data_IF_809421904284
#
_entry.id   IF_809421904284
#
_cell.length_a   1.000
_cell.length_b   1.000
_cell.length_c   1.000
_cell.angle_alpha   90.00
_cell.angle_beta   90.00
_cell.angle_gamma   90.00
#
_symmetry.space_group_name_H-M   'P 1'
#
loop_
_entity.id
_entity.type
_entity.pdbx_description
1 polymer ?
#
# COMPACT_ATOMS: atom_id res chain seq x y z
N UNK A 1 17.80 -25.56 6.83
CA UNK A 1 19.46 -24.96 6.39
C UNK A 1 19.53 -23.88 6.11
N UNK A 2 20.62 -23.25 7.16
CA UNK A 2 20.74 -21.61 6.86
C UNK A 2 21.65 -21.68 5.21
N UNK A 3 22.07 -20.77 4.68
CA UNK A 3 22.62 -20.36 3.62
C UNK A 3 23.29 -18.87 3.66
N UNK A 4 24.41 -18.58 4.51
CA UNK A 4 25.37 -17.28 4.88
C UNK A 4 25.58 -16.83 3.93
N UNK A 5 25.29 -15.68 3.63
CA UNK A 5 25.79 -14.34 2.40
C UNK A 5 26.65 -13.54 2.88
N UNK A 6 28.02 -13.87 2.49
CA UNK A 6 28.90 -12.79 2.99
C UNK A 6 29.02 -11.43 2.23
N UNK A 7 29.32 -9.91 2.99
CA UNK A 7 29.48 -8.73 1.81
C UNK A 7 29.83 -9.44 0.49
N UNK A 8 29.55 -8.76 -0.43
CA UNK A 8 29.92 -9.12 -1.97
C UNK A 8 29.43 -10.39 -2.35
N UNK A 9 28.96 -11.29 -1.59
CA UNK A 9 28.61 -12.15 -2.08
C UNK A 9 26.89 -12.16 -2.89
N UNK A 10 26.69 -13.26 -3.56
CA UNK A 10 25.63 -12.78 -4.59
C UNK A 10 24.20 -13.32 -3.82
N UNK A 11 23.35 -12.77 -3.55
CA UNK A 11 22.09 -12.90 -3.01
C UNK A 11 21.00 -13.65 -3.49
N UNK A 12 20.91 -13.45 -5.15
CA UNK A 12 20.30 -14.42 -5.89
C UNK A 12 20.73 -16.14 -5.72
N UNK A 13 21.82 -16.18 -5.77
CA UNK A 13 22.53 -17.26 -6.27
C UNK A 13 21.98 -17.95 -4.94
N UNK A 14 22.45 -17.87 -3.44
CA UNK A 14 21.87 -18.25 -2.06
C UNK A 14 20.52 -18.54 -2.33
N UNK A 15 19.30 -17.57 -2.42
CA UNK A 15 17.84 -18.02 -2.40
C UNK A 15 17.63 -19.36 -3.76
N UNK A 16 18.14 -19.47 -4.67
CA UNK A 16 17.73 -20.38 -5.91
C UNK A 16 18.68 -21.71 -4.96
N UNK A 17 19.51 -21.81 -4.64
CA UNK A 17 20.46 -23.09 -3.98
C UNK A 17 19.61 -22.74 -2.38
N UNK A 18 19.05 -21.83 -2.06
CA UNK A 18 18.09 -22.81 -0.98
C UNK A 18 16.95 -23.54 -1.78
N UNK A 19 15.69 -23.12 -2.45
CA UNK A 19 15.22 -23.10 -3.25
C UNK A 19 15.36 -24.85 -3.42
N UNK A 20 16.16 -25.29 -4.38
CA UNK A 20 16.70 -26.10 -4.78
C UNK A 20 16.85 -27.59 -3.95
N UNK A 21 17.34 -27.22 -2.58
CA UNK A 21 17.46 -28.11 -1.65
C UNK A 21 16.09 -28.26 -0.93
N UNK A 22 14.90 -28.11 -1.30
CA UNK A 22 13.67 -27.45 -0.72
C UNK A 22 13.20 -26.94 0.19
N UNK A 23 14.31 -25.71 0.34
CA UNK A 23 13.80 -24.59 0.74
C UNK A 23 14.89 -24.54 2.11
N UNK A 24 14.78 -23.44 2.71
CA UNK A 24 15.89 -22.99 3.94
C UNK A 24 15.94 -21.38 4.04
N UNK A 25 16.56 -20.81 5.12
CA UNK A 25 17.00 -19.33 5.07
C UNK A 25 18.23 -19.20 4.53
N UNK A 26 17.86 -18.13 3.93
CA UNK A 26 19.56 -17.36 3.15
C UNK A 26 19.74 -16.21 4.44
N UNK A 27 20.84 -15.89 4.82
CA UNK A 27 20.88 -15.10 6.37
C UNK A 27 22.12 -14.34 5.10
N UNK A 28 21.79 -13.18 5.69
CA UNK A 28 22.58 -11.63 5.29
C UNK A 28 24.54 -11.75 6.34
N UNK A 29 25.26 -11.34 6.06
CA UNK A 29 26.03 -10.74 7.34
C UNK A 29 25.56 -9.17 7.54
N UNK A 30 25.95 -9.14 8.44
CA UNK A 30 26.62 -7.36 8.80
C UNK A 30 27.12 -6.92 8.07
N UNK A 31 26.53 -5.60 7.47
CA UNK A 31 27.36 -4.90 6.18
C UNK A 31 26.57 -4.56 5.05
N UNK A 32 27.07 -4.00 4.42
CA UNK A 32 26.00 -3.28 2.92
C UNK A 32 26.10 -4.39 1.87
N UNK A 33 24.85 -5.05 1.63
CA UNK A 33 24.89 -6.19 0.21
C UNK A 33 24.52 -5.08 -0.76
N UNK A 34 25.33 -5.03 -1.62
CA UNK A 34 24.98 -4.09 -3.14
C UNK A 34 23.71 -5.62 -4.14
N UNK A 35 22.62 -4.74 -4.59
CA UNK A 35 22.23 -6.14 -5.71
C UNK A 35 21.08 -5.20 -6.08
N UNK A 36 21.05 -5.81 -7.69
CA UNK A 36 19.76 -5.63 -8.96
C UNK A 36 18.76 -6.33 -8.23
N UNK A 37 18.15 -6.45 -9.38
CA UNK A 37 16.99 -7.61 -9.01
C UNK A 37 17.36 -8.67 -8.11
N UNK A 38 16.23 -9.05 -7.38
CA UNK A 38 16.68 -10.52 -6.62
C UNK A 38 15.15 -10.99 -6.66
N UNK A 39 14.86 -12.40 -7.16
CA UNK A 39 13.77 -13.11 -7.47
C UNK A 39 13.74 -14.32 -6.21
N UNK A 40 12.36 -14.13 -5.12
CA UNK A 40 12.14 -15.11 -4.26
C UNK A 40 12.01 -15.98 -4.61
N UNK A 41 12.07 -17.39 -3.80
CA UNK A 41 11.41 -18.49 -5.10
C UNK A 41 11.21 -18.99 -3.68
N UNK A 42 10.11 -20.06 -3.86
CA UNK A 42 9.13 -21.01 -2.69
C UNK A 42 10.00 -21.76 -1.72
N UNK A 43 9.26 -21.92 -0.54
CA UNK A 43 10.10 -22.34 0.95
C UNK A 43 11.12 -21.43 1.62
N UNK A 44 11.64 -20.50 0.92
CA UNK A 44 12.99 -19.52 1.13
C UNK A 44 12.84 -18.22 2.07
N UNK A 45 13.48 -18.33 3.00
CA UNK A 45 13.03 -17.13 3.92
C UNK A 45 14.78 -16.37 3.43
N UNK A 46 14.41 -15.33 3.03
CA UNK A 46 15.61 -14.12 3.19
C UNK A 46 15.46 -12.94 4.49
N UNK A 47 16.57 -13.51 5.23
CA UNK A 47 16.50 -12.73 6.35
C UNK A 47 17.82 -11.40 6.40
N UNK A 48 17.85 -10.55 6.71
CA UNK A 48 18.40 -9.30 6.73
C UNK A 48 18.81 -9.17 8.17
N UNK A 49 19.66 -9.60 9.37
CA UNK A 49 19.64 -9.34 10.20
C UNK A 49 19.79 -7.90 10.81
N UNK A 50 19.75 -7.31 11.67
CA UNK A 50 20.36 -6.10 12.84
C UNK A 50 22.37 -6.07 11.83
N UNK A 51 22.28 -4.84 11.94
CA UNK A 51 23.31 -4.37 10.90
C UNK A 51 23.90 -4.64 9.29
N UNK A 52 22.56 -5.45 8.97
CA UNK A 52 22.69 -5.60 7.45
C UNK A 52 21.81 -5.24 6.49
N UNK A 53 22.79 -4.51 5.38
CA UNK A 53 21.70 -3.39 4.35
C UNK A 53 21.78 -4.58 3.00
N UNK A 54 20.73 -4.22 2.68
CA UNK A 54 20.41 -4.55 1.36
C UNK A 54 20.34 -3.02 0.72
N UNK A 55 21.40 -2.46 -0.59
CA UNK A 55 21.08 -1.40 -0.87
C UNK A 55 20.79 -1.53 -2.58
N UNK A 56 19.39 -1.41 -3.19
CA UNK A 56 19.27 -1.78 -4.14
C UNK A 56 19.90 -0.77 -5.40
N UNK A 57 19.93 -0.70 -6.74
CA UNK A 57 20.62 0.41 -7.78
C UNK A 57 20.23 1.67 -7.51
N UNK A 58 21.28 2.28 -8.40
CA UNK A 58 20.15 4.05 -8.36
C UNK A 58 20.24 3.91 -10.13
N UNK A 59 19.79 3.21 -11.14
CA UNK A 59 19.28 3.59 -12.40
C UNK A 59 18.78 2.30 -12.30
N UNK A 60 17.64 2.44 -13.75
CA UNK A 60 16.56 1.87 -14.20
C UNK A 60 16.69 0.46 -14.45
N UNK A 61 18.35 0.26 -15.01
CA UNK A 61 18.86 -0.64 -15.97
C UNK A 61 19.58 -1.62 -14.79
N UNK A 62 19.44 -1.29 -13.40
CA UNK A 62 20.06 -2.04 -12.33
C UNK A 62 18.91 -3.19 -11.91
N UNK A 63 17.77 -3.07 -12.36
CA UNK A 63 16.46 -3.89 -12.32
C UNK A 63 15.76 -4.62 -13.87
N UNK A 64 15.52 -5.61 -13.30
CA UNK A 64 14.54 -6.16 -14.73
C UNK A 64 13.45 -6.28 -14.34
N UNK A 65 12.74 -6.16 -15.59
CA UNK A 65 11.42 -6.39 -15.61
C UNK A 65 10.46 -6.96 -14.99
N UNK A 66 9.63 -6.91 -14.30
CA UNK A 66 8.95 -8.28 -13.66
C UNK A 66 7.90 -9.05 -14.95
N UNK A 67 8.18 -10.07 -15.14
CA UNK A 67 7.37 -10.94 -16.22
C UNK A 67 6.84 -12.34 -14.77
N UNK A 68 5.81 -12.66 -15.13
CA UNK A 68 5.11 -13.86 -15.02
C UNK A 68 4.08 -14.57 -16.16
N UNK A 69 4.27 -15.85 -15.71
CA UNK A 69 2.79 -16.66 -17.40
C UNK A 69 1.43 -15.97 -16.33
N UNK A 70 0.72 -14.75 -16.97
CA UNK A 70 -0.64 -14.32 -16.25
C UNK A 70 -0.05 -13.25 -16.30
N UNK A 71 1.11 -12.45 -15.86
CA UNK A 71 1.24 -11.47 -16.02
C UNK A 71 0.81 -10.40 -17.33
N UNK A 72 0.03 -9.57 -16.87
CA UNK A 72 -0.53 -8.77 -18.59
C UNK A 72 0.57 -7.61 -19.04
N UNK A 73 1.61 -7.56 -18.22
CA UNK A 73 2.16 -6.91 -19.02
C UNK A 73 2.34 -5.69 -18.75
N UNK A 74 1.56 -4.41 -18.19
CA UNK A 74 0.83 -3.34 -18.32
C UNK A 74 0.96 -3.53 -16.88
N UNK A 75 1.68 -2.69 -16.28
CA UNK A 75 2.03 -1.95 -14.83
C UNK A 75 1.76 -0.54 -14.45
N UNK A 76 0.58 0.11 -13.52
CA UNK A 76 0.90 1.65 -13.02
C UNK A 76 1.95 2.12 -13.76
N UNK A 77 2.33 3.50 -13.30
CA UNK A 77 3.41 4.28 -13.91
C UNK A 77 4.20 3.78 -14.70
N UNK A 78 3.60 2.72 -15.80
CA UNK A 78 4.35 2.10 -17.15
C UNK A 78 5.64 1.89 -16.79
N UNK A 79 6.06 0.85 -15.33
CA UNK A 79 6.96 0.34 -15.27
C UNK A 79 6.73 -0.82 -14.37
N UNK A 80 7.36 -1.61 -15.32
CA UNK A 80 7.77 -3.20 -14.50
C UNK A 80 8.87 -3.52 -13.81
N UNK A 81 9.80 -2.37 -13.42
CA UNK A 81 11.10 -2.64 -12.81
C UNK A 81 11.03 -2.69 -11.46
N UNK A 82 11.58 -3.69 -10.74
CA UNK A 82 11.12 -4.36 -9.59
C UNK A 82 12.72 -4.67 -8.72
N UNK A 83 12.26 -4.51 -7.65
CA UNK A 83 14.08 -4.77 -6.52
C UNK A 83 13.19 -6.29 -5.99
N UNK A 84 13.07 -6.60 -5.50
CA UNK A 84 12.61 -7.80 -4.76
C UNK A 84 11.44 -8.34 -5.65
N UNK A 85 11.42 -9.56 -5.95
CA UNK A 85 9.68 -9.84 -6.78
C UNK A 85 9.67 -11.60 -6.59
N UNK A 86 8.10 -11.91 -6.44
CA UNK A 86 7.98 -13.12 -6.48
C UNK A 86 6.69 -13.39 -7.43
N UNK A 87 6.77 -14.53 -8.55
CA UNK A 87 5.30 -14.94 -8.78
C UNK A 87 4.75 -16.54 -8.56
N UNK A 88 4.02 -16.76 -8.04
CA UNK A 88 3.22 -18.12 -8.18
C UNK A 88 4.37 -18.65 -7.00
N UNK A 89 4.57 -18.28 -6.36
CA UNK A 89 5.65 -18.92 -5.37
C UNK A 89 4.88 -19.22 -3.65
N UNK A 90 5.48 -19.80 -2.69
CA UNK A 90 4.92 -20.14 -1.88
C UNK A 90 5.62 -20.40 -0.56
N UNK A 91 5.26 -20.10 0.75
CA UNK A 91 6.00 -20.03 1.51
C UNK A 91 7.60 -19.38 1.43
N UNK A 92 7.14 -17.86 1.44
CA UNK A 92 7.95 -16.98 1.12
C UNK A 92 8.17 -16.14 2.23
N UNK A 93 9.58 -16.07 2.94
CA UNK A 93 9.36 -14.68 3.44
C UNK A 93 10.74 -13.97 3.69
N UNK A 94 10.60 -12.61 3.89
CA UNK A 94 11.88 -11.87 4.50
C UNK A 94 11.39 -10.99 6.13
N UNK A 95 12.79 -11.17 6.26
CA UNK A 95 12.51 -11.27 7.93
C UNK A 95 14.11 -10.70 8.75
N UNK A 96 13.95 -10.33 9.63
CA UNK A 96 14.63 -9.93 10.34
C UNK A 96 15.21 -8.17 10.64
N UNK A 97 15.50 -7.58 11.23
CA UNK A 97 15.87 -6.47 11.49
C UNK A 97 16.72 -5.33 10.94
N UNK A 98 16.99 -5.28 10.07
CA UNK A 98 17.97 -4.85 9.16
C UNK A 98 17.64 -4.05 7.68
N UNK A 99 17.75 -3.67 7.23
CA UNK A 99 17.87 -2.78 6.26
C UNK A 99 17.13 -3.04 4.42
N UNK A 100 16.14 -2.84 3.91
CA UNK A 100 16.52 -2.71 2.44
C UNK A 100 16.14 -1.73 2.11
N UNK A 101 17.05 -1.15 1.15
CA UNK A 101 16.97 0.58 0.74
C UNK A 101 17.34 0.84 -0.80
N UNK A 102 16.30 1.46 -1.45
CA UNK A 102 16.08 1.10 -2.56
C UNK A 102 16.36 2.29 -3.48
N UNK A 103 17.59 2.89 -2.97
CA UNK A 103 17.85 4.28 -3.48
C UNK A 103 16.90 5.66 -4.29
N UNK A 104 16.09 5.62 -3.89
CA UNK A 104 14.71 6.46 -4.27
C UNK A 104 15.18 7.83 -4.96
N UNK A 105 15.50 8.40 -4.01
CA UNK A 105 15.75 9.66 -3.80
C UNK A 105 16.78 9.68 -5.64
N UNK A 106 17.40 8.97 -5.89
CA UNK A 106 18.21 9.29 -7.14
C UNK A 106 17.34 9.02 -7.77
N UNK A 107 16.30 8.87 -8.26
CA UNK A 107 15.04 8.55 -9.22
C UNK A 107 15.00 9.82 -9.88
N UNK A 108 14.74 10.59 -8.80
CA UNK A 108 14.03 12.29 -8.79
C UNK A 108 14.55 12.77 -9.25
N UNK A 109 14.50 14.29 -10.07
CA UNK A 109 15.28 15.20 -9.83
C UNK A 109 14.99 16.53 -8.60
N UNK A 110 15.81 16.61 -7.28
CA UNK A 110 15.42 16.79 -6.39
C UNK A 110 15.38 18.55 -6.29
N UNK A 111 15.85 19.16 -7.24
CA UNK A 111 16.15 20.39 -7.53
C UNK A 111 15.04 21.32 -7.35
N UNK A 112 13.98 21.65 -6.57
CA UNK A 112 12.73 21.93 -6.70
C UNK A 112 12.67 22.48 -5.11
N UNK A 113 11.83 23.25 -5.25
CA UNK A 113 11.49 24.67 -4.16
C UNK A 113 11.10 23.93 -2.85
N UNK A 114 11.41 24.17 -1.93
CA UNK A 114 11.12 23.95 0.05
C UNK A 114 9.49 23.39 -0.53
N UNK A 115 9.27 22.83 0.24
CA UNK A 115 8.02 22.56 0.01
C UNK A 115 7.33 21.65 -0.91
N UNK A 116 8.21 21.66 -1.96
CA UNK A 116 7.48 20.84 -3.19
C UNK A 116 7.30 19.51 -3.24
N UNK A 117 6.66 18.76 -4.45
CA UNK A 117 7.19 17.60 -4.66
C UNK A 117 8.26 17.19 -5.02
N UNK A 118 9.19 16.42 -5.88
CA UNK A 118 9.94 16.00 -6.16
C UNK A 118 9.78 15.83 -7.79
N UNK A 119 10.20 16.10 -8.63
CA UNK A 119 10.05 16.05 -10.01
C UNK A 119 10.26 14.36 -10.57
N UNK A 120 8.92 13.60 -11.38
CA UNK A 120 9.23 11.92 -11.54
C UNK A 120 9.89 12.45 -12.66
N UNK A 121 10.67 11.48 -12.97
CA UNK A 121 11.50 11.14 -13.91
C UNK A 121 11.15 10.82 -15.05
N UNK A 122 11.48 11.05 -16.62
CA UNK A 122 10.82 10.37 -17.77
C UNK A 122 10.96 9.10 -18.03
N UNK A 123 11.72 8.09 -17.21
CA UNK A 123 11.98 6.82 -17.11
C UNK A 123 11.26 6.07 -16.40
N UNK A 124 10.98 4.36 -16.65
CA UNK A 124 10.30 3.50 -15.31
C UNK A 124 11.09 3.83 -13.90
N UNK A 125 10.41 3.92 -12.95
CA UNK A 125 10.98 3.41 -11.64
C UNK A 125 10.65 2.07 -11.19
N UNK A 126 11.77 1.71 -9.84
CA UNK A 126 11.46 0.02 -9.88
C UNK A 126 10.64 0.42 -8.47
N UNK A 127 9.75 -0.63 -8.09
CA UNK A 127 9.31 -0.85 -7.18
C UNK A 127 9.96 -1.66 -6.26
N UNK A 128 10.17 -1.63 -4.94
CA UNK A 128 10.67 -2.53 -4.05
C UNK A 128 10.20 -3.85 -4.15
N UNK A 129 9.16 -4.07 -3.83
CA UNK A 129 8.72 -5.26 -3.34
C UNK A 129 7.24 -5.33 -4.64
N UNK A 130 7.28 -6.47 -5.38
CA UNK A 130 6.41 -6.70 -6.36
C UNK A 130 5.81 -8.49 -6.29
N UNK A 131 4.74 -8.54 -5.70
CA UNK A 131 4.44 -10.75 -5.57
C UNK A 131 3.31 -10.56 -6.12
N UNK A 132 3.01 -11.70 -6.79
CA UNK A 132 2.28 -11.71 -7.82
C UNK A 132 1.76 -13.08 -7.45
N UNK A 133 0.17 -13.42 -7.10
CA UNK A 133 -0.20 -14.38 -7.57
C UNK A 133 0.84 -15.98 -5.99
N UNK A 134 0.92 -15.16 -5.31
CA UNK A 134 2.20 -15.85 -4.21
C UNK A 134 0.72 -16.42 -3.00
N UNK A 135 1.59 -17.10 -2.39
CA UNK A 135 0.77 -17.94 -0.97
C UNK A 135 1.48 -17.84 0.23
N UNK A 136 1.05 -17.77 1.35
CA UNK A 136 1.62 -17.65 2.44
C UNK A 136 2.85 -16.93 2.44
N UNK A 137 2.47 -15.46 2.72
CA UNK A 137 4.23 -14.65 2.36
C UNK A 137 4.11 -13.71 3.95
N UNK A 138 5.37 -13.90 3.84
CA UNK A 138 5.82 -13.27 5.84
C UNK A 138 6.88 -11.92 5.52
N UNK A 139 6.49 -10.77 5.94
CA UNK A 139 7.91 -10.00 6.21
C UNK A 139 7.66 -9.34 7.66
N UNK A 140 8.21 -9.59 7.93
CA UNK A 140 8.88 -9.23 9.50
C UNK A 140 9.91 -9.03 9.88
N UNK A 141 9.95 -7.48 10.82
CA UNK A 141 11.16 -6.78 11.47
C UNK A 141 11.49 -6.07 10.47
N UNK A 142 11.56 -6.21 9.20
CA UNK A 142 12.93 -5.21 7.91
C UNK A 142 12.28 -4.06 8.04
N UNK A 143 13.28 -3.46 7.76
CA UNK A 143 13.11 -2.09 7.30
C UNK A 143 13.49 -1.64 5.84
N UNK A 144 12.11 -1.08 5.66
CA UNK A 144 12.09 -0.84 3.69
C UNK A 144 12.23 0.63 3.57
N UNK A 145 13.50 1.57 2.84
CA UNK A 145 13.73 2.45 3.09
C UNK A 145 13.79 3.31 1.72
N UNK A 146 13.36 4.40 1.34
CA UNK A 146 13.11 5.21 -0.08
C UNK A 146 13.12 4.25 -1.17
N UNK A 147 12.15 3.27 -1.66
CA UNK A 147 11.31 3.36 -2.58
C UNK A 147 11.35 4.15 -3.92
N UNK A 148 12.00 3.49 -4.93
CA UNK A 148 12.01 4.63 -6.04
C UNK A 148 10.29 4.94 -6.78
N UNK A 149 9.49 3.97 -6.58
CA UNK A 149 8.10 3.63 -6.58
C UNK A 149 7.30 3.64 -5.29
N UNK A 150 6.26 2.57 -6.05
CA UNK A 150 5.21 1.70 -4.69
C UNK A 150 5.96 0.80 -3.83
N UNK A 151 6.14 1.01 -2.72
CA UNK A 151 7.17 -0.17 -1.94
C UNK A 151 6.67 -1.60 -2.19
N UNK A 152 5.49 -1.52 -1.65
CA UNK A 152 4.84 -3.29 -2.13
C UNK A 152 3.64 -2.94 -2.80
N UNK A 153 3.90 -3.92 -3.94
CA UNK A 153 2.40 -4.43 -4.53
C UNK A 153 2.29 -5.58 -4.72
N UNK A 154 1.35 -6.20 -3.53
CA UNK A 154 1.13 -7.34 -3.64
C UNK A 154 -0.46 -8.01 -4.13
N UNK A 155 0.01 -8.62 -5.30
CA UNK A 155 -1.00 -8.86 -6.51
C UNK A 155 -1.78 -10.18 -6.42
N UNK A 156 -2.88 -10.22 -6.20
CA UNK A 156 -3.35 -11.90 -5.99
C UNK A 156 -2.89 -12.75 -4.84
N UNK A 157 -2.32 -12.02 -3.96
CA UNK A 157 -1.95 -13.23 -3.08
C UNK A 157 -2.29 -12.93 -1.63
N UNK A 158 -2.46 -14.61 -1.38
CA UNK A 158 -3.02 -15.54 -0.38
C UNK A 158 -2.54 -15.67 1.00
N UNK A 159 -2.59 -15.69 1.84
CA UNK A 159 -2.18 -15.65 3.43
C UNK A 159 -0.99 -14.92 3.86
N UNK A 160 -1.22 -13.55 3.55
CA UNK A 160 0.09 -12.55 4.01
C UNK A 160 0.24 -11.62 5.29
N UNK A 161 1.25 -11.61 5.69
CA UNK A 161 1.89 -11.42 6.98
C UNK A 161 2.79 -10.75 6.90
N UNK A 162 2.25 -9.29 7.34
CA UNK A 162 3.08 -8.36 7.78
C UNK A 162 3.08 -7.92 9.05
N UNK A 163 4.29 -7.76 9.62
CA UNK A 163 4.58 -7.41 11.25
C UNK A 163 5.79 -6.90 11.37
N UNK A 164 5.78 -6.32 12.81
CA UNK A 164 6.73 -5.25 12.86
C UNK A 164 7.74 -4.57 11.66
N UNK A 165 6.91 -4.31 10.36
CA UNK A 165 7.98 -3.70 9.67
C UNK A 165 7.81 -2.20 9.72
N UNK A 166 9.04 -1.14 8.94
CA UNK A 166 8.81 -0.37 8.99
C UNK A 166 9.47 0.36 7.40
N UNK A 167 8.04 0.70 6.84
CA UNK A 167 8.16 1.62 5.82
C UNK A 167 8.53 3.39 5.81
N UNK A 168 9.81 3.66 5.48
CA UNK A 168 10.68 4.68 5.48
C UNK A 168 10.46 5.21 3.95
N UNK A 169 10.06 6.28 3.61
CA UNK A 169 10.47 6.59 2.58
C UNK A 169 10.32 8.65 2.79
N UNK A 170 10.92 9.40 2.03
CA UNK A 170 10.94 10.41 1.80
C UNK A 170 9.89 11.42 1.20
N UNK A 171 9.43 12.07 2.02
CA UNK A 171 8.14 12.51 2.15
C UNK A 171 7.56 13.37 0.55
N UNK A 172 8.76 13.31 -0.14
CA UNK A 172 8.94 14.41 -0.91
C UNK A 172 8.80 13.93 -2.43
N UNK A 173 8.55 12.75 -2.28
CA UNK A 173 9.02 11.23 -3.91
C UNK A 173 7.31 10.89 -3.63
N UNK A 174 6.84 11.24 -5.11
CA UNK A 174 5.53 11.04 -5.58
C UNK A 174 5.39 9.80 -5.77
N UNK A 175 4.30 8.56 -5.84
CA UNK A 175 4.23 7.52 -6.13
C UNK A 175 5.23 6.37 -5.08
N UNK A 176 5.30 7.22 -3.60
CA UNK A 176 6.10 6.35 -2.85
C UNK A 176 4.84 5.67 -2.12
N UNK A 177 4.48 5.20 -1.77
CA UNK A 177 3.62 4.15 -1.66
C UNK A 177 4.12 3.38 -0.48
N UNK A 178 3.33 3.06 0.97
CA UNK A 178 3.43 1.94 1.52
C UNK A 178 3.22 0.48 1.10
N UNK A 179 1.76 -0.15 0.99
CA UNK A 179 1.26 -1.41 1.10
C UNK A 179 0.14 -0.72 -0.24
N UNK A 180 0.63 -1.38 -1.29
CA UNK A 180 -0.86 -2.03 -2.34
C UNK A 180 -1.10 -3.30 -2.12
N UNK A 181 -2.27 -3.35 -1.66
CA UNK A 181 -3.20 -4.76 -1.25
C UNK A 181 -3.95 -5.15 -2.16
N UNK A 182 -3.75 -5.53 -3.68
CA UNK A 182 -3.79 -5.62 -4.66
C UNK A 182 -4.85 -6.64 -4.97
N UNK A 183 -6.10 -6.92 -4.44
CA UNK A 183 -6.73 -8.68 -5.32
C UNK A 183 -6.71 -9.36 -4.38
N UNK A 184 -5.97 -9.43 -3.40
CA UNK A 184 -5.12 -10.43 -2.10
C UNK A 184 -6.67 -10.79 -0.97
N UNK A 185 -6.60 -11.89 -0.60
CA UNK A 185 -6.77 -12.66 0.58
C UNK A 185 -6.20 -12.79 1.62
N UNK A 186 -7.07 -12.81 2.79
CA UNK A 186 -6.48 -13.18 4.21
C UNK A 186 -5.16 -12.26 4.56
N UNK A 187 -5.26 -11.06 4.76
CA UNK A 187 -3.95 -9.97 4.81
C UNK A 187 -4.17 -9.65 6.33
N UNK A 188 -2.81 -9.99 7.18
CA UNK A 188 -2.97 -9.37 8.36
C UNK A 188 -1.27 -7.96 8.05
N UNK A 189 -1.94 -7.08 8.76
CA UNK A 189 -0.57 -5.83 9.14
C UNK A 189 -0.61 -5.48 10.06
N UNK A 190 0.61 -5.68 11.01
CA UNK A 190 0.19 -5.40 12.73
C UNK A 190 1.78 -5.30 12.94
N UNK A 191 0.83 -4.10 14.14
CA UNK A 191 2.53 -3.42 15.32
C UNK A 191 4.02 -2.97 14.11
N UNK A 192 3.34 -1.79 13.36
CA UNK A 192 4.29 -1.33 11.74
C UNK A 192 4.21 -0.06 11.79
N UNK A 193 5.36 0.64 11.41
CA UNK A 193 5.39 2.04 10.96
C UNK A 193 5.31 2.34 10.05
N UNK A 194 4.53 2.84 9.15
CA UNK A 194 4.55 3.97 7.61
C UNK A 194 5.25 5.44 7.99
N UNK A 195 5.81 5.83 6.97
CA UNK A 195 5.90 7.05 6.49
C UNK A 195 6.53 7.52 5.04
N UNK A 196 4.88 7.92 4.41
CA UNK A 196 5.73 7.72 2.74
C UNK A 196 5.34 9.25 2.41
N UNK A 197 5.48 9.15 1.07
CA UNK A 197 5.75 10.61 0.13
C UNK A 197 4.26 10.46 -0.69
N UNK A 198 3.53 9.12 -0.84
CA UNK A 198 2.50 8.81 -1.22
C UNK A 198 1.43 7.89 -0.07
N UNK A 199 0.27 7.14 -0.24
CA UNK A 199 -0.04 6.54 0.72
C UNK A 199 0.54 5.83 1.55
N UNK A 200 -0.18 5.39 2.81
CA UNK A 200 0.32 4.11 3.75
C UNK A 200 -0.04 3.10 3.10
N UNK A 201 -1.41 2.68 3.03
CA UNK A 201 -2.36 1.52 3.25
C UNK A 201 -3.20 1.66 2.18
N UNK A 202 -3.47 0.79 0.69
CA UNK A 202 -3.83 0.83 0.09
C UNK A 202 -4.60 -0.56 -0.20
N UNK A 203 -5.99 -0.71 -0.31
CA UNK A 203 -6.15 -1.76 -0.98
C UNK A 203 -6.97 -1.78 -2.11
N UNK A 204 -6.56 -2.40 -2.98
CA UNK A 204 -7.16 -2.11 -4.67
C UNK A 204 -7.51 -3.63 -5.15
N UNK A 205 -8.03 -3.47 -6.24
CA UNK A 205 -8.92 -4.85 -6.92
C UNK A 205 -8.64 -4.44 -8.36
N UNK A 206 -7.39 -4.02 -8.83
CA UNK A 206 -6.71 -3.87 -10.44
C UNK A 206 -6.93 -5.34 -11.44
N UNK A 207 -8.25 -4.99 -12.20
CA UNK A 207 -8.39 -6.00 -13.39
C UNK A 207 -7.11 -6.16 -14.26
N UNK A 208 -6.58 -7.26 -14.11
CA UNK A 208 -5.53 -7.29 -15.06
C UNK A 208 -6.01 -7.82 -16.68
N UNK A 209 -6.94 -8.19 -16.60
CA UNK A 209 -7.83 -8.22 -18.20
C UNK A 209 -8.97 -7.79 -18.29
N UNK A 210 -9.47 -7.26 -19.00
CA UNK A 210 -11.62 -7.29 -18.90
C UNK A 210 -12.30 -8.05 -18.67
N UNK A 211 -12.15 -9.56 -18.66
CA UNK A 211 -12.79 -10.32 -17.90
C UNK A 211 -12.08 -10.71 -16.26
N UNK A 212 -10.77 -10.62 -16.29
CA UNK A 212 -10.94 -10.00 -14.81
C UNK A 212 -11.63 -10.01 -13.56
N UNK A 213 -12.14 -10.82 -12.15
CA UNK A 213 -12.69 -9.45 -11.37
C UNK A 213 -12.19 -9.86 -10.06
N UNK A 214 -11.13 -9.34 -9.58
CA UNK A 214 -10.33 -9.73 -8.61
C UNK A 214 -11.08 -9.12 -7.65
N UNK A 215 -11.00 -9.87 -6.39
CA UNK A 215 -11.48 -9.74 -5.06
C UNK A 215 -10.12 -9.02 -4.14
N UNK A 216 -10.43 -8.15 -3.50
CA UNK A 216 -9.79 -8.05 -2.29
C UNK A 216 -10.32 -7.68 -0.68
N UNK A 217 -10.39 -8.77 -0.19
CA UNK A 217 -11.31 -9.21 1.08
C UNK A 217 -10.12 -10.26 2.23
N UNK A 218 -11.14 -9.79 3.55
CA UNK A 218 -10.42 -9.93 4.47
C UNK A 218 -9.04 -10.04 5.14
N UNK A 219 -9.05 -8.51 4.73
CA UNK A 219 -7.75 -7.92 5.18
C UNK A 219 -7.97 -7.21 6.89
N UNK A 220 -7.00 -7.14 7.99
CA UNK A 220 -6.87 -6.74 9.17
C UNK A 220 -5.24 -5.64 8.96
N UNK A 221 -6.04 -4.45 9.48
CA UNK A 221 -4.54 -4.01 10.20
C UNK A 221 -5.53 -3.68 11.17
N UNK A 222 -3.65 -3.57 12.11
CA UNK A 222 -3.95 -3.17 13.55
C UNK A 222 -2.71 -2.57 14.21
N UNK A 223 -2.72 -1.96 15.20
CA UNK A 223 -1.38 -1.45 15.99
C UNK A 223 -0.29 -0.71 15.56
N UNK A 224 -0.98 -0.10 14.00
CA UNK A 224 0.17 0.99 13.35
C UNK A 224 -0.15 2.21 13.34
N UNK A 225 1.24 2.83 12.92
CA UNK A 225 1.59 4.47 12.82
C UNK A 225 1.56 4.97 11.49
N UNK A 226 0.78 5.48 10.95
CA UNK A 226 0.79 6.17 9.91
C UNK A 226 1.00 7.69 9.31
N UNK A 227 1.82 8.14 8.51
CA UNK A 227 2.75 9.26 8.15
C UNK A 227 2.67 9.41 6.78
N UNK A 228 1.95 10.08 6.16
CA UNK A 228 1.38 10.80 5.23
C UNK A 228 1.64 12.41 4.76
N UNK A 229 2.41 12.32 3.27
CA UNK A 229 2.09 13.65 2.44
C UNK A 229 0.85 13.27 1.75
N UNK A 230 0.16 11.86 1.48
CA UNK A 230 -0.60 11.98 0.59
C UNK A 230 -1.72 11.90 1.40
N UNK A 231 -1.99 10.46 1.78
CA UNK A 231 -3.27 9.37 2.38
C UNK A 231 -2.63 8.35 3.36
N UNK A 232 -3.29 8.43 4.37
CA UNK A 232 -3.08 7.69 5.78
C UNK A 232 -3.67 6.20 5.13
N UNK A 233 -4.47 6.23 4.91
CA UNK A 233 -5.31 4.77 4.26
C UNK A 233 -6.00 5.41 2.92
N UNK A 234 -5.79 4.53 1.53
CA UNK A 234 -6.46 4.50 0.13
C UNK A 234 -7.44 3.50 -0.05
N UNK A 235 -8.54 3.41 -0.15
CA UNK A 235 -9.26 2.17 -0.46
C UNK A 235 -10.00 2.64 -2.05
N UNK A 236 -9.59 1.29 -2.63
CA UNK A 236 -9.79 1.38 -4.40
C UNK A 236 -9.27 2.51 -5.46
N UNK A 237 -10.06 2.50 -5.94
CA UNK A 237 -10.24 3.63 -7.29
C UNK A 237 -11.40 2.85 -8.22
N UNK A 238 -11.69 3.95 -9.05
CA UNK A 238 -13.22 3.69 -9.48
C UNK A 238 -13.34 2.56 -10.74
N UNK A 239 -12.14 1.99 -10.90
CA UNK A 239 -11.48 1.15 -12.08
C UNK A 239 -11.36 -0.41 -11.14
N UNK A 240 -11.42 -0.55 -10.02
CA UNK A 240 -10.92 -1.41 -9.13
C UNK A 240 -12.54 -2.09 -9.21
N UNK A 241 -12.49 -3.49 -8.99
CA UNK A 241 -13.56 -4.80 -9.01
C UNK A 241 -14.16 -4.66 -7.48
N UNK A 242 -13.46 -5.40 -6.63
CA UNK A 242 -14.94 -5.91 -5.28
C UNK A 242 -13.52 -5.81 -4.59
N UNK A 243 -14.07 -4.86 -3.74
CA UNK A 243 -13.44 -4.79 -2.11
C UNK A 243 -14.20 -4.84 -0.98
N UNK A 244 -14.03 -6.17 0.22
CA UNK A 244 -14.64 -6.23 0.85
C UNK A 244 -14.41 -6.92 1.97
N UNK A 245 -14.88 -6.63 3.45
CA UNK A 245 -14.14 -7.59 4.68
C UNK A 245 -13.23 -7.27 5.23
N UNK A 246 -13.04 -5.89 5.39
CA UNK A 246 -11.15 -5.42 5.75
C UNK A 246 -11.82 -4.55 7.06
N UNK A 247 -11.13 -4.27 8.01
CA UNK A 247 -10.87 -3.53 9.38
C UNK A 247 -9.77 -3.06 9.45
N UNK A 248 -9.93 -1.58 9.96
CA UNK A 248 -8.73 -1.41 10.51
C UNK A 248 -8.60 -0.47 11.46
N UNK A 249 -8.05 -0.85 12.63
CA UNK A 249 -8.44 -0.32 14.01
C UNK A 249 -6.58 -0.65 14.63
N UNK A 250 -6.98 0.56 16.04
CA UNK A 250 -5.98 0.98 16.66
C UNK A 250 -5.26 1.39 15.93
N UNK A 251 -5.34 2.70 15.00
CA UNK A 251 -4.53 3.44 13.94
C UNK A 251 -3.84 4.52 15.00
N UNK A 252 -2.80 5.18 14.45
CA UNK A 252 -3.06 7.04 14.89
C UNK A 252 -2.16 7.24 13.25
N UNK A 253 -2.80 7.87 13.20
CA UNK A 253 -2.98 8.64 11.39
C UNK A 253 -2.04 10.34 11.36
N UNK A 254 -1.28 10.48 11.06
CA UNK A 254 -0.90 11.73 10.75
C UNK A 254 -0.26 12.09 9.31
N UNK A 255 -0.88 13.38 8.80
CA UNK A 255 0.22 13.83 7.66
C UNK A 255 -0.48 15.17 7.01
N UNK A 256 0.37 15.60 5.83
CA UNK A 256 0.27 16.47 5.16
C UNK A 256 -1.29 16.47 4.33
N UNK A 257 -1.83 15.52 4.44
CA UNK A 257 -2.67 14.67 3.21
C UNK A 257 -3.82 14.34 4.17
N UNK A 258 -4.92 13.51 3.62
CA UNK A 258 -6.03 13.05 4.03
C UNK A 258 -6.01 11.72 5.00
N UNK A 259 -6.88 11.45 6.02
CA UNK A 259 -6.41 10.66 6.92
C UNK A 259 -6.88 9.05 6.56
N UNK A 260 -8.05 8.86 6.29
CA UNK A 260 -9.03 7.49 5.47
C UNK A 260 -9.25 8.57 4.43
N UNK A 261 -8.76 7.53 3.23
CA UNK A 261 -9.88 8.20 1.95
C UNK A 261 -10.17 7.15 0.94
N UNK A 262 -11.48 7.77 0.08
CA UNK A 262 -12.45 6.59 -1.23
C UNK A 262 -12.23 7.56 -2.14
N UNK A 263 -11.44 8.15 -2.49
CA UNK A 263 -11.65 8.97 -3.81
C UNK A 263 -12.23 7.89 -4.71
N UNK A 264 -13.00 8.80 -5.66
CA UNK A 264 -13.42 8.23 -6.88
C UNK A 264 -13.53 8.84 -8.58
N UNK A 265 -12.18 10.05 -8.46
CA UNK A 265 -12.01 10.38 -9.75
C UNK A 265 -11.94 10.17 -11.10
N UNK A 266 -12.32 10.53 -11.94
CA UNK A 266 -12.63 10.36 -13.76
C UNK A 266 -11.09 9.58 -14.09
N UNK A 267 -10.01 10.58 -13.66
CA UNK A 267 -8.42 10.06 -13.86
C UNK A 267 -8.41 8.88 -13.88
N UNK A 268 -8.71 8.31 -13.01
CA UNK A 268 -8.02 7.42 -12.56
C UNK A 268 -9.25 5.70 -13.18
N UNK A 269 -9.85 6.41 -14.09
CA UNK A 269 -10.95 5.59 -15.04
C UNK A 269 -9.81 5.00 -15.75
N UNK A 270 -9.92 3.19 -16.05
CA UNK A 270 -9.51 2.64 -17.24
C UNK A 270 -10.12 3.30 -18.44
N UNK A 271 -9.32 2.83 -19.77
CA UNK A 271 -10.05 3.48 -21.18
C UNK A 271 -11.48 2.04 -21.07
N UNK A 272 -12.04 3.06 -21.75
CA UNK A 272 -13.57 2.40 -22.01
C UNK A 272 -14.52 2.14 -20.36
N UNK A 273 -14.44 2.07 -19.40
CA UNK A 273 -14.68 2.19 -18.38
C UNK A 273 -15.42 3.41 -17.50
N UNK A 274 -16.42 3.74 -17.08
CA UNK A 274 -17.07 4.50 -16.12
C UNK A 274 -17.35 4.21 -14.81
N UNK A 275 -16.92 3.03 -14.54
CA UNK A 275 -17.08 2.59 -13.10
C UNK A 275 -17.19 1.54 -13.27
N UNK A 276 -16.49 0.27 -11.98
CA UNK A 276 -16.58 -0.83 -11.66
C UNK A 276 -16.60 -1.28 -10.24
N UNK A 277 -16.25 -0.39 -9.16
CA UNK A 277 -15.94 -0.38 -7.99
C UNK A 277 -17.16 -1.23 -7.62
N UNK A 278 -17.14 -2.15 -6.88
CA UNK A 278 -18.52 -2.85 -5.89
C UNK A 278 -17.36 -2.69 -4.37
N UNK A 279 -17.77 -1.72 -3.78
CA UNK A 279 -16.88 -1.65 -2.43
C UNK A 279 -18.20 -2.03 -1.26
N UNK A 280 -17.77 -2.77 0.34
CA UNK A 280 -18.67 -3.06 0.72
C UNK A 280 -17.72 -3.69 2.24
N UNK A 281 -18.88 -3.75 3.21
CA UNK A 281 -18.39 -4.14 4.75
C UNK A 281 -16.66 -3.56 4.83
N UNK A 282 -16.19 -2.48 5.45
CA UNK A 282 -15.06 -2.23 5.52
C UNK A 282 -15.27 -1.43 6.84
N UNK A 283 -14.47 -1.63 7.75
CA UNK A 283 -14.49 -1.10 9.31
C UNK A 283 -13.24 -0.45 9.43
N UNK A 284 -13.54 1.06 10.02
CA UNK A 284 -12.48 1.75 10.79
C UNK A 284 -12.71 1.70 12.36
N UNK A 285 -11.98 1.49 13.15
CA UNK A 285 -12.44 1.66 14.99
C UNK A 285 -11.34 2.45 15.61
N UNK A 286 -11.19 2.83 16.45
CA UNK A 286 -9.99 2.98 17.55
C UNK A 286 -9.60 3.83 16.77
N UNK A 287 -9.41 5.14 16.18
CA UNK A 287 -8.36 5.91 15.42
C UNK A 287 -8.27 7.41 16.00
N UNK A 288 -6.72 7.63 15.77
CA UNK A 288 -6.59 9.18 16.10
C UNK A 288 -5.75 9.77 14.73
N UNK A 289 -7.04 10.76 14.39
CA UNK A 289 -6.36 11.60 13.30
C UNK A 289 -5.86 12.78 13.15
N UNK A 290 -4.23 13.00 12.88
CA UNK A 290 -4.19 15.09 12.87
C UNK A 290 -3.97 14.62 11.08
N UNK A 291 -4.58 15.65 10.17
CA UNK A 291 -4.39 15.77 9.07
C UNK A 291 -4.27 17.35 8.74
N UNK A 292 -3.63 17.53 7.72
CA UNK A 292 -4.25 18.82 7.64
C UNK A 292 -4.52 19.26 6.04
N UNK A 293 -5.57 18.24 5.76
CA UNK A 293 -6.70 18.32 4.70
C UNK A 293 -7.62 17.92 5.46
N UNK A 294 -8.41 17.26 4.61
CA UNK A 294 -9.35 16.39 4.42
C UNK A 294 -9.37 15.28 5.80
N UNK A 295 -9.85 14.63 6.82
CA UNK A 295 -9.86 13.85 7.62
C UNK A 295 -10.38 12.47 7.04
N UNK A 296 -11.46 12.32 6.97
CA UNK A 296 -12.45 10.92 6.06
C UNK A 296 -13.05 11.66 5.13
N UNK A 297 -12.31 11.26 4.09
CA UNK A 297 -12.51 11.83 2.59
C UNK A 297 -13.42 10.63 1.90
N UNK A 298 -14.61 10.19 1.03
CA UNK A 298 -15.81 9.70 0.67
C UNK A 298 -16.37 10.47 -0.54
N UNK A 299 -15.63 10.41 -1.69
CA UNK A 299 -15.97 11.13 -3.37
C UNK A 299 -16.12 10.38 -3.88
N UNK A 300 -17.22 11.04 -5.02
CA UNK A 300 -17.38 10.19 -6.19
C UNK A 300 -17.37 11.48 -7.30
N UNK A 301 -16.68 11.50 -7.88
CA UNK A 301 -16.59 12.28 -9.29
C UNK A 301 -17.92 12.18 -10.12
N UNK A 302 -18.50 13.42 -10.15
CA UNK A 302 -19.94 13.33 -11.27
C UNK A 302 -19.42 12.94 -13.09
N UNK A 303 -20.24 12.17 -12.71
CA UNK A 303 -19.75 10.85 -14.36
C UNK A 303 -19.24 9.67 -13.90
N UNK A 304 -18.70 9.44 -12.81
CA UNK A 304 -18.29 7.94 -12.34
C UNK A 304 -19.58 7.14 -11.96
N UNK A 305 -19.60 6.48 -12.26
CA UNK A 305 -20.79 4.93 -12.22
C UNK A 305 -20.29 3.39 -11.92
N UNK A 306 -20.23 3.69 -10.10
CA UNK A 306 -19.73 2.41 -9.40
C UNK A 306 -20.95 1.71 -9.40
N UNK A 307 -20.43 0.65 -9.27
CA UNK A 307 -21.38 -0.71 -8.84
C UNK A 307 -22.27 -0.40 -7.93
N UNK A 308 -21.45 -0.22 -6.52
CA UNK A 308 -21.54 0.12 -4.96
C UNK A 308 -20.35 0.69 -4.63
N UNK A 309 -20.72 1.25 -3.50
CA UNK A 309 -20.21 2.35 -2.44
C UNK A 309 -20.70 2.08 -1.35
N UNK A 310 -20.76 1.84 -0.91
CA UNK A 310 -21.37 1.88 0.64
C UNK A 310 -20.55 0.75 2.11
N UNK A 311 -21.36 0.70 3.32
CA UNK A 311 -21.32 -0.76 4.08
C UNK A 311 -20.04 -0.20 4.62
N UNK A 312 -19.41 1.10 4.67
CA UNK A 312 -18.47 1.98 5.73
C UNK A 312 -19.05 1.91 6.99
N UNK A 313 -17.91 1.55 8.14
CA UNK A 313 -18.25 1.83 9.62
C UNK A 313 -17.25 2.20 9.68
N UNK A 314 -17.27 3.54 10.93
CA UNK A 314 -16.38 4.21 11.41
C UNK A 314 -16.70 4.26 12.80
N UNK A 315 -15.66 4.12 14.22
CA UNK A 315 -16.05 4.12 15.57
C UNK A 315 -15.00 4.78 16.53
N UNK A 316 -15.53 5.15 17.54
CA UNK A 316 -14.42 5.66 18.32
C UNK A 316 -12.88 6.30 17.54
N UNK A 317 -13.20 7.23 16.44
CA UNK A 317 -12.25 8.49 16.70
C UNK A 317 -12.37 9.84 16.53
N UNK A 318 -10.96 9.96 17.04
CA UNK A 318 -10.60 11.47 17.28
C UNK A 318 -9.89 11.83 15.77
N UNK A 319 -10.50 13.44 15.71
CA UNK A 319 -9.83 13.86 14.61
C UNK A 319 -9.32 15.66 15.09
N UNK A 320 -8.27 15.55 14.84
CA UNK A 320 -7.91 17.15 14.39
C UNK A 320 -7.58 17.14 13.08
N UNK A 321 -8.30 18.21 12.51
CA UNK A 321 -7.87 18.18 10.91
C UNK A 321 -8.31 20.50 10.84
N UNK A 322 -7.63 20.71 9.30
CA UNK A 322 -8.18 21.83 8.65
C UNK A 322 -9.40 21.81 8.17
N UNK A 323 -9.79 21.17 7.81
CA UNK A 323 -10.91 20.69 6.75
C UNK A 323 -11.78 19.80 7.08
N UNK A 324 -13.37 19.74 6.82
CA UNK A 324 -14.18 19.08 7.68
C UNK A 324 -14.04 17.54 7.15
N UNK A 325 -14.73 16.81 7.79
CA UNK A 325 -15.02 15.37 6.80
C UNK A 325 -15.73 15.83 5.96
N UNK A 326 -15.17 14.94 4.55
CA UNK A 326 -16.25 14.86 3.11
C UNK A 326 -17.16 13.92 2.83
N UNK A 327 -18.20 13.39 2.61
CA UNK A 327 -19.18 12.52 2.03
C UNK A 327 -19.53 12.85 1.13
N UNK A 328 -19.35 13.09 -0.14
CA UNK A 328 -20.00 13.20 -1.45
C UNK A 328 -20.18 12.12 -2.44
N UNK A 329 -21.39 11.65 -2.64
CA UNK A 329 -21.69 10.83 -4.19
C UNK A 329 -22.07 11.42 -5.87
N UNK A 330 -22.21 11.16 -6.41
CA UNK A 330 -22.42 11.45 -7.63
C UNK A 330 -24.15 11.53 -7.78
N UNK A 331 -24.59 12.05 -9.16
CA UNK A 331 -25.95 11.65 -9.76
C UNK A 331 -25.76 10.31 -9.87
N UNK A 332 -25.07 9.71 -10.57
CA UNK A 332 -24.59 8.34 -11.29
C UNK A 332 -24.47 7.28 -9.91
N UNK A 333 -23.76 7.70 -8.75
CA UNK A 333 -23.54 6.80 -7.99
C UNK A 333 -23.69 7.90 -6.00
N UNK A 334 -25.04 7.18 -5.96
CA UNK A 334 -25.14 7.67 -4.32
C UNK A 334 -24.59 6.54 -3.28
N UNK A 335 -23.59 7.58 -2.66
CA UNK A 335 -23.20 6.42 -1.57
C UNK A 335 -24.14 5.94 -0.32
N UNK A 336 -24.21 5.09 0.06
CA UNK A 336 -25.06 4.37 1.03
C UNK A 336 -24.57 3.35 2.30
N UNK A 337 -25.20 3.50 3.08
CA UNK A 337 -24.93 2.66 4.32
C UNK A 337 -23.48 3.31 4.65
N UNK A 338 -23.72 4.69 5.27
CA UNK A 338 -22.24 4.99 6.32
C UNK A 338 -23.06 4.71 7.80
N UNK A 339 -22.02 4.52 8.67
CA UNK A 339 -22.35 4.38 9.98
C UNK A 339 -20.87 5.33 10.63
N UNK A 340 -21.63 6.48 11.67
CA UNK A 340 -20.44 6.93 12.33
C UNK A 340 -21.01 6.78 14.05
N UNK A 341 -19.49 6.45 14.49
CA UNK A 341 -20.15 5.92 16.15
C UNK A 341 -18.91 6.50 16.85
N UNK A 342 -19.22 8.09 17.83
CA UNK A 342 -18.16 8.32 18.64
C UNK A 342 -17.13 8.59 17.67
N UNK A 343 -17.15 9.63 16.84
CA UNK A 343 -16.59 10.01 16.02
C UNK A 343 -16.24 11.65 16.61
N UNK A 344 -15.18 12.19 16.99
CA UNK A 344 -15.24 13.51 17.60
C UNK A 344 -14.03 14.37 16.38
N UNK A 345 -14.46 15.58 16.28
CA UNK A 345 -13.65 16.10 15.18
C UNK A 345 -13.79 17.95 15.23
N UNK A 346 -13.33 18.74 14.34
CA UNK A 346 -12.98 20.14 14.83
C UNK A 346 -14.05 20.47 14.06
N UNK A 347 -14.51 19.75 13.30
CA UNK A 347 -15.75 20.78 11.83
C UNK A 347 -16.63 20.09 11.54
N UNK A 348 -17.44 20.80 11.20
CA UNK A 348 -19.21 19.52 11.23
C UNK A 348 -18.71 18.96 9.83
N UNK A 349 -19.35 17.79 9.68
CA UNK A 349 -19.56 16.80 8.27
C UNK A 349 -20.32 17.55 7.43
N UNK A 350 -19.40 17.93 5.89
CA UNK A 350 -19.82 17.76 4.54
C UNK A 350 -20.33 16.82 3.83
N UNK A 351 -21.77 15.86 3.70
CA UNK A 351 -22.27 15.03 2.96
C UNK A 351 -23.22 15.78 2.61
N UNK A 352 -23.12 15.12 1.20
CA UNK A 352 -24.26 15.30 -0.32
C UNK A 352 -24.14 13.95 -1.04
N UNK A 353 -25.16 14.03 -1.86
CA UNK A 353 -25.68 12.61 -2.73
C UNK A 353 -24.82 11.07 -1.89
N UNK A 354 -25.73 11.16 -0.61
CA UNK A 354 -25.71 10.07 0.04
C UNK A 354 -27.17 9.76 1.16
N UNK A 355 -27.23 8.39 1.33
CA UNK A 355 -28.13 7.68 1.75
C UNK A 355 -28.15 6.89 2.83
N UNK A 356 -29.04 6.61 3.66
CA UNK A 356 -28.66 5.17 5.04
C UNK A 356 -27.90 5.72 5.92
N UNK A 357 -27.07 7.23 6.29
CA UNK A 357 -26.36 7.15 6.91
C UNK A 357 -27.15 7.36 8.62
N UNK A 358 -26.27 6.53 9.16
CA UNK A 358 -26.42 6.60 11.03
C UNK A 358 -25.16 7.33 11.11
N UNK A 359 -25.55 8.66 12.18
CA UNK A 359 -24.79 9.06 13.09
C UNK A 359 -24.87 9.42 14.59
N UNK A 360 -24.33 8.84 15.39
CA UNK A 360 -24.22 8.58 16.74
C UNK A 360 -23.10 9.18 17.72
N UNK A 361 -23.53 10.15 18.57
CA UNK A 361 -22.12 10.84 19.36
C UNK A 361 -21.37 10.94 18.51
N UNK A 362 -21.78 11.51 17.52
CA UNK A 362 -20.69 12.46 16.38
C UNK A 362 -20.94 13.60 16.32
N UNK A 363 -19.63 15.28 16.74
CA UNK A 363 -19.66 16.17 16.79
C UNK A 363 -18.49 17.08 16.86
N UNK A 364 -18.86 18.42 16.57
CA UNK A 364 -17.37 19.34 16.33
C UNK A 364 -17.52 19.13 18.33
N UNK A 365 -16.24 19.34 18.60
CA UNK A 365 -16.09 19.65 20.02
C UNK A 365 -16.85 20.59 20.46
N UNK A 366 -18.31 20.88 21.34
CA UNK A 366 -18.08 22.16 21.07
C UNK A 366 -17.19 23.10 22.45
N UNK A 367 -16.86 24.04 21.47
CA UNK A 367 -15.84 25.35 21.98
C UNK A 367 -16.39 26.04 23.10
#
# INVERSE_FOLDING_TARGET
>A
MDIVVPVGGLIQGAIDAAHQKGGGRVVLEPGVHRSGSIVMRSFVELHVPAGAKIQGGSKPEDYHDFEAPDYPGHAPEKSRKCFISAAHAENIAITGTGEINGAGRDFYDTNVPEGAFFVKPPHPRPRMIQFFNCRNVRFEGTSFVDSPGWTFWLIGCNDVFVHRVRVHGCQQMINNDGIDIDGCRRVTISDSFFRTGDDCLILRAIPQSPDHKPICEEVVVTNCVLDSWCQGIRVGCPSDDTIRNCTFSNLVISGRGNGINVDNPKRYLMPNCNGRLDLNNILFSNIVIESKNTPIRIFVEEGVKLRHLGGLTFSHIRIKAQKPCLVQGSSETCIDGLRFTDVQCDHQFEISNAKSIIMQQVGADNA
#
